data_IF_393474140161
#
_entry.id   IF_393474140161
#
_cell.length_a   1.000
_cell.length_b   1.000
_cell.length_c   1.000
_cell.angle_alpha   90.00
_cell.angle_beta   90.00
_cell.angle_gamma   90.00
#
_symmetry.space_group_name_H-M   'P 1'
#
loop_
_entity.id
_entity.type
_entity.pdbx_description
1 polymer ?
#
# COMPACT_ATOMS: atom_id res chain seq x y z
N UNK A 1 0.05 9.93 -16.55
CA UNK A 1 0.67 11.25 -16.82
C UNK A 1 1.98 10.54 -16.07
N UNK A 2 3.21 11.02 -17.00
CA UNK A 2 4.41 10.33 -16.04
C UNK A 2 5.14 11.36 -15.08
N UNK A 3 4.36 12.43 -15.45
CA UNK A 3 4.47 13.34 -14.01
C UNK A 3 3.38 13.05 -12.84
N UNK A 4 2.61 12.23 -12.76
CA UNK A 4 1.64 11.47 -11.88
C UNK A 4 2.81 11.71 -10.43
N UNK A 5 3.94 10.72 -10.15
CA UNK A 5 4.91 10.54 -9.49
C UNK A 5 5.47 11.56 -9.02
N UNK A 6 5.72 12.38 -9.49
CA UNK A 6 6.22 13.66 -8.80
C UNK A 6 5.60 14.97 -8.15
N UNK A 7 4.17 14.86 -8.63
CA UNK A 7 3.79 15.65 -7.75
C UNK A 7 2.47 15.02 -6.69
N UNK A 8 2.98 13.61 -6.54
CA UNK A 8 1.84 13.05 -5.85
C UNK A 8 2.67 13.03 -4.56
N UNK A 9 1.88 12.79 -3.35
CA UNK A 9 2.51 12.87 -2.08
C UNK A 9 1.44 11.62 -1.23
N UNK A 10 2.25 10.31 -1.15
CA UNK A 10 1.53 9.33 -0.40
C UNK A 10 1.82 9.13 1.37
N UNK A 11 0.78 9.17 1.99
CA UNK A 11 0.52 8.86 3.60
C UNK A 11 -0.05 7.66 3.68
N UNK A 12 0.76 7.25 4.40
CA UNK A 12 0.56 5.27 5.33
C UNK A 12 -0.44 5.35 6.28
N UNK A 13 -1.83 5.47 6.47
CA UNK A 13 -2.28 5.74 7.32
C UNK A 13 -2.51 4.04 8.97
N UNK A 14 -2.13 3.08 8.01
CA UNK A 14 -2.53 2.00 9.42
C UNK A 14 -1.78 0.62 8.17
N UNK A 15 -1.09 -0.17 9.15
CA UNK A 15 -0.16 -1.37 8.41
C UNK A 15 -0.32 -1.90 9.48
N UNK A 16 -0.66 -3.47 8.90
CA UNK A 16 -0.40 -4.14 10.36
C UNK A 16 0.19 -5.51 9.30
N UNK A 17 0.91 -6.82 10.21
CA UNK A 17 1.32 -7.98 9.48
C UNK A 17 0.17 -8.92 9.67
N UNK A 18 -0.04 -9.91 9.27
CA UNK A 18 -0.59 -11.03 9.33
C UNK A 18 -1.25 -11.33 8.05
N UNK A 19 -2.08 -12.45 7.87
CA UNK A 19 -2.77 -12.76 6.72
C UNK A 19 -4.25 -12.66 7.05
N UNK A 20 -4.77 -11.88 5.89
CA UNK A 20 -5.89 -10.94 6.07
C UNK A 20 -6.65 -11.63 4.67
N UNK A 21 -5.97 -11.85 3.75
CA UNK A 21 -7.19 -13.30 2.58
C UNK A 21 -6.49 -14.13 2.82
N UNK A 22 -7.62 -15.21 2.60
CA UNK A 22 -7.25 -16.22 2.17
C UNK A 22 -6.87 -17.06 0.97
N UNK A 23 -5.60 -16.33 0.04
CA UNK A 23 -5.37 -16.60 -1.31
C UNK A 23 -3.99 -16.83 -1.43
N UNK A 24 -3.49 -17.71 -1.68
CA UNK A 24 -2.49 -18.47 -1.86
C UNK A 24 -1.59 -18.03 -3.19
N UNK A 25 -2.21 -17.01 -3.79
CA UNK A 25 -1.43 -16.15 -4.63
C UNK A 25 -0.89 -15.16 -4.14
N UNK A 26 -1.01 -14.79 -3.12
CA UNK A 26 -0.76 -13.75 -2.72
C UNK A 26 0.63 -13.46 -2.35
N UNK A 27 1.57 -12.07 -2.42
CA UNK A 27 2.66 -11.76 -2.90
C UNK A 27 3.01 -11.75 -1.36
N UNK A 28 4.40 -12.15 -0.89
CA UNK A 28 5.30 -12.79 0.74
C UNK A 28 4.98 -11.06 0.96
N UNK A 29 5.45 -10.01 0.56
CA UNK A 29 5.83 -9.02 1.13
C UNK A 29 5.20 -7.74 0.51
N UNK A 30 5.01 -6.20 0.90
CA UNK A 30 4.59 -5.12 0.60
C UNK A 30 5.67 -4.34 -0.10
N UNK A 31 4.94 -3.17 -0.90
CA UNK A 31 6.82 -2.35 -1.13
C UNK A 31 6.34 -1.63 -0.32
N UNK A 32 8.11 -1.30 0.54
CA UNK A 32 7.79 -0.21 1.15
C UNK A 32 8.06 -0.59 2.31
N UNK A 33 8.02 -1.95 2.59
CA UNK A 33 7.69 -2.60 4.12
C UNK A 33 8.76 -3.49 4.37
N UNK A 34 8.90 -4.05 6.02
CA UNK A 34 10.03 -4.67 5.90
C UNK A 34 10.09 -6.04 5.53
N UNK A 35 11.28 -6.77 4.78
CA UNK A 35 11.09 -8.06 3.97
C UNK A 35 10.57 -9.35 5.24
N UNK A 36 10.53 -9.19 6.73
CA UNK A 36 10.35 -10.18 7.22
C UNK A 36 8.66 -9.94 7.74
N UNK A 37 8.10 -9.17 6.81
CA UNK A 37 6.33 -9.20 6.79
C UNK A 37 5.88 -10.64 6.05
N UNK A 38 6.08 -11.67 5.97
CA UNK A 38 5.46 -11.99 5.12
C UNK A 38 4.11 -11.86 4.42
N UNK A 39 3.17 -11.96 5.02
CA UNK A 39 1.98 -11.32 5.15
C UNK A 39 1.35 -10.07 5.35
N UNK A 40 0.34 -9.51 5.04
CA UNK A 40 0.15 -8.24 6.04
C UNK A 40 -0.99 -7.06 5.03
N UNK A 41 -1.52 -6.59 5.42
CA UNK A 41 -2.13 -4.96 5.23
C UNK A 41 -1.62 -3.68 4.84
N UNK A 42 -1.89 -3.02 4.08
CA UNK A 42 -1.31 -1.49 4.30
C UNK A 42 -2.13 -0.21 3.98
N UNK A 43 -2.88 0.47 4.42
CA UNK A 43 -3.91 1.06 3.56
C UNK A 43 -3.45 2.97 3.75
N UNK A 44 -4.08 3.45 2.93
CA UNK A 44 -3.08 5.07 2.95
C UNK A 44 -4.30 5.82 2.25
N UNK A 45 -3.43 6.99 1.83
CA UNK A 45 -3.88 8.03 0.85
C UNK A 45 -2.59 8.52 0.11
N UNK A 46 -3.07 8.94 -1.06
CA UNK A 46 -2.20 9.54 -1.91
C UNK A 46 -2.98 11.05 -2.02
N UNK A 47 -2.66 12.31 -2.46
CA UNK A 47 -3.05 13.25 -2.71
C UNK A 47 -2.43 13.87 -3.50
N UNK A 48 -2.81 14.32 -4.92
CA UNK A 48 -2.44 14.38 -5.97
C UNK A 48 -3.35 15.55 -6.11
N UNK A 49 -2.87 16.85 -6.50
CA UNK A 49 -3.16 17.94 -6.88
C UNK A 49 -4.51 18.38 -6.48
N UNK A 50 -5.79 18.05 -6.89
CA UNK A 50 -7.14 18.69 -5.58
C UNK A 50 -8.07 17.07 -5.42
N UNK A 51 -7.17 16.07 -6.18
CA UNK A 51 -7.48 14.59 -5.84
C UNK A 51 -6.98 14.41 -4.53
N UNK A 52 -7.49 13.29 -4.00
CA UNK A 52 -8.04 12.48 -2.35
C UNK A 52 -7.99 11.18 -2.78
N UNK A 53 -6.72 10.15 -3.10
CA UNK A 53 -7.47 8.77 -3.10
C UNK A 53 -7.09 8.17 -2.50
N UNK A 54 -7.71 6.85 -2.29
CA UNK A 54 -7.84 6.33 -0.52
C UNK A 54 -7.44 4.44 -1.08
N UNK A 55 -6.71 3.95 -0.43
CA UNK A 55 -6.04 2.76 -0.95
C UNK A 55 -5.81 2.16 -0.35
N UNK A 56 -5.76 0.40 -0.17
CA UNK A 56 -5.71 -0.72 0.04
C UNK A 56 -4.77 -1.65 -0.46
N UNK A 57 -3.72 -1.65 -0.10
CA UNK A 57 -2.86 -3.16 -0.44
C UNK A 57 -2.91 -4.35 0.28
N UNK A 58 -3.27 -5.42 -0.23
CA UNK A 58 -2.52 -6.75 0.64
C UNK A 58 -1.96 -7.76 0.05
N UNK A 59 -1.15 -8.19 1.11
CA UNK A 59 -0.51 -9.70 0.46
C UNK A 59 -0.18 -10.33 0.74
#
# INVERSE_FOLDING_TARGET
>A
SPDFYKDATSYVLDAKQGRFLEDDNLSRSGVGLPKEWLHGYTKGVTIFKNYVIYWLEVW
#
